data_IF_009917313001
#
_entry.id   IF_009917313001
#
_cell.length_a   1.000
_cell.length_b   1.000
_cell.length_c   1.000
_cell.angle_alpha   90.00
_cell.angle_beta   90.00
_cell.angle_gamma   90.00
#
_symmetry.space_group_name_H-M   'P 1'
#
loop_
_entity.id
_entity.type
_entity.pdbx_description
1 polymer ?
#
# COMPACT_ATOMS: atom_id res chain seq x y z
N UNK A 1 16.29 32.09 47.05
CA UNK A 1 15.75 30.58 47.44
C UNK A 1 14.18 30.88 46.60
N UNK A 2 13.50 31.98 46.55
CA UNK A 2 12.25 32.23 46.46
C UNK A 2 12.20 32.27 44.66
N UNK A 3 13.33 31.94 43.76
CA UNK A 3 12.92 31.88 42.34
C UNK A 3 12.90 31.19 41.77
N UNK A 4 13.81 30.43 42.44
CA UNK A 4 13.87 28.45 41.95
C UNK A 4 12.49 27.93 41.89
N UNK A 5 11.80 28.32 43.10
CA UNK A 5 10.42 27.88 43.46
C UNK A 5 9.56 27.74 42.47
N UNK A 6 9.19 29.09 42.15
CA UNK A 6 8.72 29.69 40.82
C UNK A 6 8.66 29.20 39.48
N UNK A 7 10.17 28.48 39.63
CA UNK A 7 10.26 27.75 38.07
C UNK A 7 10.04 26.70 37.89
N UNK A 8 9.89 25.98 39.24
CA UNK A 8 9.62 24.66 39.08
C UNK A 8 7.97 24.66 38.57
N UNK A 9 7.35 25.45 39.50
CA UNK A 9 5.65 25.42 39.55
C UNK A 9 5.30 25.61 38.24
N UNK A 10 5.63 26.86 37.39
CA UNK A 10 5.53 27.01 35.92
C UNK A 10 5.74 25.59 35.34
N UNK A 11 7.13 24.98 35.46
CA UNK A 11 7.71 23.84 34.25
C UNK A 11 5.89 22.63 34.79
N UNK A 12 5.96 22.77 36.19
CA UNK A 12 4.76 21.32 36.40
C UNK A 12 3.34 21.79 35.79
N UNK A 13 3.05 23.40 35.99
CA UNK A 13 1.91 23.94 35.24
C UNK A 13 1.59 23.52 33.46
N UNK A 14 2.77 24.12 33.15
CA UNK A 14 3.37 23.27 31.24
C UNK A 14 3.10 22.21 31.18
N UNK A 15 3.16 21.25 32.18
CA UNK A 15 3.84 20.31 31.96
C UNK A 15 2.37 19.15 31.93
N UNK A 16 1.37 20.02 33.05
CA UNK A 16 0.27 19.35 33.60
C UNK A 16 -0.78 20.09 32.15
N UNK A 17 -0.77 21.23 31.82
CA UNK A 17 -1.70 21.68 30.45
C UNK A 17 -1.05 20.31 29.45
N UNK A 18 0.55 20.18 28.96
CA UNK A 18 0.89 19.27 27.88
C UNK A 18 -0.19 17.94 27.90
N UNK A 19 -0.03 17.57 29.61
CA UNK A 19 -0.61 16.17 29.82
C UNK A 19 -2.16 16.37 29.24
N UNK A 20 -2.96 17.35 29.54
CA UNK A 20 -4.27 17.63 29.50
C UNK A 20 -4.77 17.92 27.93
N UNK A 21 -3.42 18.36 27.13
CA UNK A 21 -3.91 18.05 26.10
C UNK A 21 -3.90 17.01 25.02
N UNK A 22 -3.18 16.20 25.43
CA UNK A 22 -2.52 14.86 24.97
C UNK A 22 -4.04 14.30 25.41
N UNK A 23 -4.42 13.61 26.33
CA UNK A 23 -5.87 13.62 26.89
C UNK A 23 -7.16 13.92 25.95
N UNK A 24 -7.34 15.51 25.80
CA UNK A 24 -8.11 15.56 24.68
C UNK A 24 -8.25 15.07 23.49
N UNK A 25 -7.17 15.09 22.98
CA UNK A 25 -6.69 14.80 21.55
C UNK A 25 -6.64 13.33 21.54
N UNK A 26 -6.73 12.51 22.90
CA UNK A 26 -7.01 10.81 22.62
C UNK A 26 -8.11 10.62 22.90
N UNK A 27 -8.85 11.11 23.46
CA UNK A 27 -10.61 11.51 23.97
C UNK A 27 -10.69 11.73 22.44
N UNK A 28 -10.42 12.26 21.64
CA UNK A 28 -11.09 12.89 20.23
C UNK A 28 -10.67 11.93 19.02
N UNK A 29 -9.55 11.33 19.35
CA UNK A 29 -9.21 9.85 18.67
C UNK A 29 -10.05 8.76 19.08
N UNK A 30 -10.38 8.99 20.37
CA UNK A 30 -11.24 7.61 20.48
C UNK A 30 -12.67 7.93 19.94
N UNK A 31 -13.31 9.03 20.48
CA UNK A 31 -14.36 9.18 19.67
C UNK A 31 -14.76 9.12 18.36
N UNK A 32 -13.65 9.81 17.36
CA UNK A 32 -13.74 9.65 15.76
C UNK A 32 -13.41 8.04 15.48
N UNK A 33 -12.65 7.41 16.29
CA UNK A 33 -13.00 5.92 16.48
C UNK A 33 -14.48 5.18 16.77
N UNK A 34 -15.23 5.76 17.60
CA UNK A 34 -16.24 5.09 17.73
C UNK A 34 -17.52 5.41 16.59
N UNK A 35 -17.37 7.20 16.11
CA UNK A 35 -18.28 7.15 14.96
C UNK A 35 -17.78 6.00 13.72
N UNK A 36 -16.72 5.83 13.46
CA UNK A 36 -16.62 4.77 12.60
C UNK A 36 -17.00 3.44 13.14
N UNK A 37 -17.37 3.12 14.70
CA UNK A 37 -18.18 1.96 14.94
C UNK A 37 -19.75 1.79 14.52
N UNK A 38 -20.24 3.04 14.43
CA UNK A 38 -21.62 3.38 14.47
C UNK A 38 -22.24 2.60 13.03
N UNK A 39 -21.29 2.67 11.73
CA UNK A 39 -21.45 2.26 10.39
C UNK A 39 -21.49 0.78 10.55
N UNK A 40 -21.03 -0.06 11.30
CA UNK A 40 -21.01 -1.24 11.58
C UNK A 40 -22.05 -2.48 12.14
N UNK A 41 -23.09 -1.31 12.17
CA UNK A 41 -24.35 -1.88 12.35
C UNK A 41 -25.59 -2.14 11.04
N UNK A 42 -25.22 -1.26 10.18
CA UNK A 42 -25.94 -1.75 8.30
C UNK A 42 -25.41 -3.11 7.81
N UNK A 43 -26.32 -4.22 7.72
CA UNK A 43 -25.44 -5.49 7.44
C UNK A 43 -24.76 -5.56 6.04
N UNK A 44 -23.82 -5.70 5.59
CA UNK A 44 -22.71 -5.46 4.88
C UNK A 44 -23.09 -5.06 3.26
N UNK A 45 -22.79 -4.14 3.58
CA UNK A 45 -23.08 -3.18 1.95
C UNK A 45 -21.47 -2.83 1.37
N UNK A 46 -20.38 -3.22 2.28
CA UNK A 46 -18.84 -3.04 2.10
C UNK A 46 -18.45 -4.25 1.37
N UNK A 47 -18.30 -4.60 0.10
CA UNK A 47 -17.74 -5.58 -0.97
C UNK A 47 -15.98 -5.98 0.19
N UNK A 48 -15.78 -6.82 0.83
CA UNK A 48 -15.07 -7.43 1.62
C UNK A 48 -13.44 -7.20 0.94
N UNK A 49 -13.36 -7.00 -0.28
CA UNK A 49 -12.05 -7.23 -1.20
C UNK A 49 -12.26 -6.21 -2.15
N UNK A 50 -12.62 -4.96 -1.86
CA UNK A 50 -12.96 -4.00 -2.48
C UNK A 50 -10.99 -3.35 -2.85
N UNK A 51 -10.69 -2.86 -3.72
CA UNK A 51 -9.70 -2.09 -3.93
C UNK A 51 -8.54 -2.90 -3.91
N UNK A 52 -8.40 -4.76 -4.00
CA UNK A 52 -7.39 -5.11 -3.71
C UNK A 52 -6.04 -4.83 -4.59
N UNK A 53 -6.44 -4.66 -5.65
CA UNK A 53 -4.64 -3.82 -6.36
C UNK A 53 -3.49 -2.62 -5.66
N UNK A 54 -4.76 -2.37 -4.48
CA UNK A 54 -3.57 -1.35 -4.04
C UNK A 54 -3.32 -1.90 -2.88
N UNK A 55 -3.23 -3.28 -2.71
CA UNK A 55 -2.83 -4.44 -1.66
C UNK A 55 -1.92 -5.14 -1.65
N UNK A 56 -1.04 -5.08 -3.09
CA UNK A 56 -0.45 -6.08 -3.87
C UNK A 56 1.06 -5.53 -3.58
N UNK A 57 1.41 -4.46 -2.90
CA UNK A 57 2.86 -4.17 -2.96
C UNK A 57 3.48 -3.11 -3.88
N UNK A 58 4.27 -2.23 -3.44
CA UNK A 58 5.20 -1.29 -4.17
C UNK A 58 6.65 -1.62 -3.94
N UNK A 59 7.67 -1.17 -5.22
CA UNK A 59 9.10 -1.27 -4.68
C UNK A 59 9.75 -3.10 -4.82
N UNK A 60 10.17 -3.57 -5.05
CA UNK A 60 10.98 -5.16 -5.49
C UNK A 60 11.87 -4.77 -3.92
N UNK A 61 11.91 -3.63 -3.31
CA UNK A 61 12.89 -3.53 -1.93
C UNK A 61 11.98 -4.42 -1.05
N UNK A 62 10.66 -3.86 -1.05
CA UNK A 62 9.39 -4.38 0.44
C UNK A 62 8.82 -6.04 -0.22
N UNK A 63 8.53 -5.86 -1.78
CA UNK A 63 8.02 -7.18 -1.64
C UNK A 63 8.84 -8.36 -1.97
N UNK A 64 10.27 -8.27 -1.62
CA UNK A 64 11.41 -8.96 -1.69
C UNK A 64 11.39 -9.45 0.13
N UNK A 65 10.63 -8.69 0.99
CA UNK A 65 10.87 -8.21 2.74
C UNK A 65 9.57 -9.06 3.16
N UNK A 66 8.36 -9.57 2.03
CA UNK A 66 7.08 -10.13 2.06
C UNK A 66 6.41 -9.18 2.64
N UNK A 67 6.42 -7.69 2.05
CA UNK A 67 5.95 -6.33 2.42
C UNK A 67 6.11 -5.88 3.91
N UNK A 68 6.92 -6.58 4.89
CA UNK A 68 7.05 -6.22 5.82
C UNK A 68 7.85 -4.71 6.01
N UNK A 69 8.01 -3.92 5.86
CA UNK A 69 8.26 -2.44 5.84
C UNK A 69 7.52 -1.61 6.42
N UNK A 70 6.48 -1.20 6.78
CA UNK A 70 5.66 -0.80 7.83
C UNK A 70 6.31 0.36 8.64
N UNK A 71 7.23 -0.02 9.16
CA UNK A 71 8.07 0.70 10.23
C UNK A 71 9.55 1.34 9.81
N UNK A 72 9.70 0.67 8.74
CA UNK A 72 11.14 1.28 7.98
C UNK A 72 11.38 1.63 6.54
N UNK A 73 10.38 1.97 6.57
CA UNK A 73 10.05 2.66 4.51
C UNK A 73 10.49 4.05 5.34
N UNK A 74 11.54 4.61 4.28
CA UNK A 74 12.29 5.77 4.26
C UNK A 74 12.49 6.07 2.26
N UNK A 75 11.85 5.91 1.48
CA UNK A 75 11.96 6.36 0.37
C UNK A 75 10.98 7.06 0.01
N UNK A 76 10.82 7.32 -1.41
CA UNK A 76 9.83 7.98 -2.40
C UNK A 76 8.36 6.88 -2.01
N UNK A 77 9.00 5.46 -2.05
CA UNK A 77 7.81 4.31 -1.72
C UNK A 77 7.10 4.11 -0.29
N UNK A 78 7.66 5.15 0.48
CA UNK A 78 6.74 5.40 1.80
C UNK A 78 5.29 6.03 1.68
N UNK A 79 5.36 7.11 0.26
CA UNK A 79 4.01 7.46 0.14
C UNK A 79 3.06 6.24 0.06
N UNK A 80 3.52 5.05 -0.62
CA UNK A 80 2.41 4.24 -0.75
C UNK A 80 2.22 2.99 0.25
N UNK A 81 3.59 2.56 1.83
CA UNK A 81 3.52 2.26 2.83
C UNK A 81 3.17 2.77 3.75
N UNK A 82 3.80 3.91 4.36
CA UNK A 82 3.71 4.69 5.07
C UNK A 82 4.11 6.03 5.31
N UNK A 83 3.17 6.70 4.69
CA UNK A 83 3.10 8.29 4.59
C UNK A 83 4.32 8.95 4.94
N UNK A 84 4.64 8.67 6.62
CA UNK A 84 5.03 9.35 7.69
C UNK A 84 6.80 9.20 7.44
N UNK A 85 7.06 7.71 6.41
CA UNK A 85 8.23 7.64 6.29
C UNK A 85 9.02 8.37 4.86
N UNK A 86 8.65 9.57 4.64
CA UNK A 86 8.69 10.05 3.77
C UNK A 86 9.67 11.24 4.46
N UNK A 87 9.73 11.01 5.51
CA UNK A 87 10.44 12.73 6.03
C UNK A 87 12.16 11.95 6.26
N UNK A 88 12.31 10.67 5.50
CA UNK A 88 13.81 10.19 5.35
C UNK A 88 13.69 10.55 4.01
N UNK A 89 13.58 10.98 3.39
CA UNK A 89 14.09 11.68 2.14
C UNK A 89 14.80 12.75 1.95
N UNK A 90 16.23 13.17 1.71
CA UNK A 90 17.05 13.64 1.89
C UNK A 90 18.03 14.18 0.92
N UNK A 91 17.57 13.81 -0.34
CA UNK A 91 17.65 14.45 -1.71
C UNK A 91 16.37 15.92 -1.95
N UNK A 92 16.89 16.40 -3.04
CA UNK A 92 15.88 17.09 -3.35
C UNK A 92 15.15 16.70 -4.60
N UNK A 93 14.98 15.56 -4.73
CA UNK A 93 14.03 14.61 -5.66
C UNK A 93 14.82 13.40 -5.47
N UNK A 94 13.78 12.60 -4.77
CA UNK A 94 13.78 10.81 -5.20
C UNK A 94 12.08 10.45 -6.43
N UNK A 95 13.07 9.34 -7.31
CA UNK A 95 11.79 8.91 -8.39
C UNK A 95 11.93 7.63 -8.06
N UNK A 96 10.76 6.75 -7.95
CA UNK A 96 10.73 5.36 -8.41
C UNK A 96 10.21 4.66 -9.74
N UNK A 97 10.49 3.76 -10.00
CA UNK A 97 10.04 2.96 -10.84
C UNK A 97 9.29 1.94 -11.02
N UNK A 98 8.17 1.07 -10.70
CA UNK A 98 8.52 -0.47 -10.69
C UNK A 98 7.59 -1.25 -11.84
N UNK A 99 7.76 -1.82 -12.43
CA UNK A 99 7.31 -3.30 -13.09
C UNK A 99 7.19 -4.65 -13.14
N UNK A 100 6.14 -5.14 -12.72
CA UNK A 100 5.96 -6.67 -12.63
C UNK A 100 4.63 -7.00 -13.24
N UNK A 101 5.31 -8.13 -13.91
CA UNK A 101 4.47 -9.02 -14.33
C UNK A 101 3.58 -10.70 -13.54
N UNK A 102 2.90 -10.59 -13.48
CA UNK A 102 1.64 -11.36 -12.63
C UNK A 102 0.85 -12.28 -13.58
N UNK A 103 0.98 -13.79 -12.85
CA UNK A 103 0.16 -14.61 -13.51
C UNK A 103 0.98 -15.49 -15.04
N UNK A 104 2.48 -14.93 -15.33
CA UNK A 104 2.83 -15.43 -16.30
C UNK A 104 2.54 -14.26 -17.55
N UNK A 105 2.87 -12.99 -16.97
CA UNK A 105 2.46 -12.11 -17.63
C UNK A 105 0.91 -11.76 -18.05
N UNK A 106 -0.12 -12.17 -18.13
CA UNK A 106 -1.51 -11.97 -17.85
C UNK A 106 -2.27 -10.57 -17.43
N UNK A 107 -1.33 -10.34 -16.28
CA UNK A 107 -1.62 -8.77 -15.09
C UNK A 107 -0.21 -8.53 -14.90
N UNK A 108 -0.46 -6.79 -15.53
CA UNK A 108 0.98 -6.05 -15.37
C UNK A 108 0.45 -5.28 -14.36
N UNK A 109 1.75 -4.85 -13.39
CA UNK A 109 1.56 -3.87 -12.08
C UNK A 109 2.67 -3.05 -12.33
N UNK A 110 2.55 -1.78 -12.58
CA UNK A 110 3.48 -0.70 -12.67
C UNK A 110 2.79 0.68 -11.61
N UNK A 111 4.42 0.86 -11.25
CA UNK A 111 4.16 2.23 -9.85
C UNK A 111 5.38 2.91 -10.53
N UNK A 112 4.92 4.51 -10.46
CA UNK A 112 5.35 5.76 -10.20
C UNK A 112 5.65 6.21 -9.54
N UNK A 113 6.57 6.53 -8.45
CA UNK A 113 6.92 7.56 -7.36
C UNK A 113 7.85 8.86 -7.26
N UNK A 114 7.21 9.71 -6.66
CA UNK A 114 8.04 11.19 -6.61
C UNK A 114 7.98 11.33 -5.32
N UNK A 115 9.23 12.12 -4.79
CA UNK A 115 8.76 12.46 -3.87
C UNK A 115 10.33 14.15 -3.62
N UNK A 116 10.26 14.84 -3.26
CA UNK A 116 10.59 16.31 -3.13
C UNK A 116 10.67 16.92 -1.24
N UNK A 117 11.96 16.98 -1.11
CA UNK A 117 11.84 17.47 0.24
C UNK A 117 11.83 18.54 -0.08
N UNK A 118 10.61 19.77 0.44
CA UNK A 118 10.02 20.84 0.82
C UNK A 118 11.04 22.13 1.48
N UNK A 119 11.74 21.26 2.77
CA UNK A 119 12.39 21.85 3.65
C UNK A 119 13.03 20.38 4.60
N UNK A 120 13.95 20.71 5.90
CA UNK A 120 14.65 19.90 6.74
C UNK A 120 13.78 18.87 7.48
N UNK A 121 11.89 19.16 7.30
CA UNK A 121 11.33 18.47 8.10
C UNK A 121 10.11 18.12 7.53
N UNK A 122 9.65 18.60 5.97
CA UNK A 122 8.79 17.99 5.57
C UNK A 122 9.16 17.77 3.94
N UNK A 123 8.27 16.97 3.66
CA UNK A 123 8.03 16.22 2.21
C UNK A 123 7.06 16.05 1.83
N UNK A 124 6.95 16.31 0.60
CA UNK A 124 5.68 15.94 -0.25
C UNK A 124 6.15 14.80 -1.35
N UNK A 125 4.98 13.81 -1.73
CA UNK A 125 5.24 12.89 -2.59
C UNK A 125 3.71 12.93 -3.46
N UNK A 126 4.05 12.14 -4.57
CA UNK A 126 3.25 11.62 -5.39
C UNK A 126 3.66 9.98 -5.60
N UNK A 127 2.73 9.65 -6.06
CA UNK A 127 2.35 7.93 -6.28
C UNK A 127 0.97 7.80 -7.66
N UNK A 128 1.61 7.13 -8.55
CA UNK A 128 0.46 6.36 -9.22
C UNK A 128 0.89 4.72 -9.77
N UNK A 129 -0.20 4.13 -9.66
CA UNK A 129 -0.17 2.84 -9.39
C UNK A 129 -1.36 2.82 -10.68
N UNK A 130 -0.55 1.38 -11.69
CA UNK A 130 -1.44 0.65 -12.32
C UNK A 130 -1.88 -0.63 -12.41
N UNK A 131 -2.68 -1.33 -12.18
CA UNK A 131 -2.88 -2.64 -12.51
C UNK A 131 -3.70 -3.05 -13.86
N UNK A 132 -3.34 -4.03 -14.77
CA UNK A 132 -4.23 -4.00 -15.88
C UNK A 132 -3.87 -5.55 -16.77
N UNK A 133 -5.48 -5.75 -17.10
CA UNK A 133 -5.25 -7.18 -17.95
C UNK A 133 -5.88 -6.80 -19.18
N UNK A 134 -4.75 -6.98 -19.99
CA UNK A 134 -4.75 -6.10 -21.29
C UNK A 134 -5.27 -7.53 -22.27
N UNK A 135 -5.98 -7.29 -23.73
CA UNK A 135 -6.75 -8.35 -24.60
C UNK A 135 -7.36 -9.44 -23.75
N UNK A 136 -8.40 -9.40 -23.33
CA UNK A 136 -9.40 -9.61 -22.67
C UNK A 136 -10.50 -9.90 -23.98
N UNK A 137 -10.95 -11.56 -23.98
CA UNK A 137 -11.77 -11.52 -24.98
C UNK A 137 -13.47 -11.00 -24.48
N UNK A 138 -13.73 -10.66 -25.51
CA UNK A 138 -15.34 -10.15 -25.61
C UNK A 138 -15.84 -11.12 -26.25
N UNK A 139 -16.61 -12.05 -25.61
CA UNK A 139 -17.24 -13.28 -26.23
C UNK A 139 -19.08 -13.06 -26.15
N UNK A 140 -19.36 -11.54 -26.02
CA UNK A 140 -20.93 -11.19 -25.60
C UNK A 140 -21.60 -11.24 -26.92
N UNK A 141 -21.37 -11.13 -28.17
CA UNK A 141 -21.39 -11.25 -29.56
C UNK A 141 -21.27 -12.45 -30.25
N UNK A 142 -20.56 -13.64 -29.39
CA UNK A 142 -20.38 -14.66 -29.82
C UNK A 142 -21.29 -15.64 -30.66
N UNK A 143 -22.64 -15.61 -30.16
CA UNK A 143 -23.70 -16.12 -31.10
C UNK A 143 -24.71 -15.54 -30.96
N UNK A 144 -25.26 -15.32 -32.91
CA UNK A 144 -26.28 -14.52 -33.09
C UNK A 144 -27.18 -15.03 -32.90
N UNK A 145 -28.68 -14.19 -33.46
CA UNK A 145 -29.87 -14.45 -33.06
C UNK A 145 -30.61 -15.84 -33.45
N UNK A 146 -29.70 -16.49 -34.51
CA UNK A 146 -30.45 -17.65 -34.91
C UNK A 146 -29.52 -18.95 -33.88
N UNK A 147 -28.56 -18.77 -33.48
CA UNK A 147 -27.47 -19.83 -32.66
C UNK A 147 -26.52 -20.11 -33.55
N UNK A 148 -26.01 -19.57 -33.90
CA UNK A 148 -24.61 -19.72 -35.10
C UNK A 148 -23.82 -18.90 -34.36
N UNK A 149 -22.53 -19.69 -33.88
CA UNK A 149 -21.14 -19.53 -33.55
C UNK A 149 -20.66 -18.79 -34.99
N UNK A 150 -20.12 -17.19 -33.96
CA UNK A 150 -19.04 -16.67 -35.06
C UNK A 150 -18.32 -16.23 -34.65
N UNK A 151 -17.14 -16.22 -34.58
CA UNK A 151 -15.66 -16.40 -34.31
C UNK A 151 -14.93 -15.04 -33.84
N UNK A 152 -15.41 -14.37 -35.58
CA UNK A 152 -14.86 -13.30 -36.18
C UNK A 152 -15.57 -11.99 -35.05
N UNK A 153 -16.65 -12.42 -34.43
CA UNK A 153 -17.29 -11.09 -33.81
C UNK A 153 -16.34 -11.08 -32.10
N UNK A 154 -15.68 -11.72 -31.90
CA UNK A 154 -15.27 -11.94 -30.86
C UNK A 154 -13.72 -10.41 -30.97
N UNK A 155 -14.27 -9.78 -30.02
CA UNK A 155 -13.11 -8.49 -29.92
C UNK A 155 -12.66 -8.71 -28.70
N UNK A 156 -11.60 -7.49 -28.48
CA UNK A 156 -10.93 -7.32 -27.10
C UNK A 156 -10.97 -6.22 -26.51
N UNK A 157 -10.57 -6.13 -25.37
CA UNK A 157 -11.05 -5.28 -24.16
C UNK A 157 -10.05 -5.09 -23.12
N UNK A 158 -9.36 -4.34 -22.41
CA UNK A 158 -8.75 -4.12 -21.22
C UNK A 158 -9.76 -3.86 -19.70
N UNK A 159 -9.09 -4.47 -19.16
CA UNK A 159 -9.93 -4.31 -17.61
C UNK A 159 -8.60 -3.85 -16.94
N UNK A 160 -8.43 -2.08 -16.50
CA UNK A 160 -7.46 -1.19 -15.53
C UNK A 160 -8.05 -0.60 -14.48
N UNK A 161 -7.36 -0.79 -13.37
CA UNK A 161 -7.33 0.13 -12.05
C UNK A 161 -6.09 0.89 -12.11
N UNK A 162 -6.28 1.99 -11.79
CA UNK A 162 -5.53 3.14 -11.53
C UNK A 162 -5.78 3.92 -10.15
N UNK A 163 -4.51 4.07 -9.21
CA UNK A 163 -4.59 4.81 -7.83
C UNK A 163 -3.34 5.80 -7.95
N UNK A 164 -3.63 6.55 -7.00
CA UNK A 164 -2.63 8.23 -7.17
C UNK A 164 -2.85 8.17 -5.83
N UNK A 165 -1.83 8.78 -5.32
CA UNK A 165 -1.85 9.36 -3.95
C UNK A 165 -1.19 10.31 -3.85
N UNK A 166 -1.07 11.54 -3.21
CA UNK A 166 -0.49 12.83 -3.01
C UNK A 166 -0.11 12.88 -1.52
N UNK A 167 0.94 12.53 -1.24
CA UNK A 167 1.27 12.72 0.43
C UNK A 167 2.25 14.14 0.69
N UNK A 168 1.88 14.04 1.81
CA UNK A 168 2.68 14.82 2.81
C UNK A 168 2.98 14.40 3.88
N UNK A 169 4.40 14.28 4.30
CA UNK A 169 5.14 14.31 5.84
C UNK A 169 5.97 15.34 6.30
N UNK A 170 5.56 15.07 7.82
CA UNK A 170 6.49 15.84 8.31
C UNK A 170 6.94 15.24 9.72
N UNK A 171 8.11 15.87 10.25
CA UNK A 171 8.93 15.45 11.28
C UNK A 171 8.09 16.60 12.49
N UNK A 172 8.30 15.85 13.59
CA UNK A 172 7.54 16.66 14.74
C UNK A 172 8.30 16.98 15.70
N UNK A 173 7.83 17.32 16.76
CA UNK A 173 8.79 18.72 17.57
C UNK A 173 9.55 16.79 18.74
N UNK A 174 8.63 16.31 18.73
CA UNK A 174 9.21 14.70 19.18
C UNK A 174 10.22 13.99 18.58
N UNK A 175 11.54 13.98 19.10
CA UNK A 175 12.59 13.60 18.49
C UNK A 175 12.40 11.85 17.74
N UNK A 176 12.66 11.56 16.85
CA UNK A 176 12.63 10.39 15.89
C UNK A 176 10.97 10.26 15.43
N UNK A 177 10.20 11.41 15.86
CA UNK A 177 8.61 10.75 15.42
C UNK A 177 8.73 11.83 13.73
N UNK A 178 7.53 10.99 13.24
CA UNK A 178 7.04 11.74 12.18
C UNK A 178 5.59 10.96 11.90
N UNK A 179 4.84 12.07 10.95
CA UNK A 179 3.63 11.85 11.00
C UNK A 179 3.24 12.33 9.17
N UNK A 180 2.51 11.61 8.88
CA UNK A 180 1.86 11.70 6.96
C UNK A 180 0.86 11.18 6.70
N UNK A 181 0.21 11.76 5.40
CA UNK A 181 -0.92 11.54 5.08
C UNK A 181 -0.76 11.58 3.83
N UNK A 182 -2.02 10.76 2.89
CA UNK A 182 -2.36 10.65 1.88
C UNK A 182 -3.41 10.95 1.73
N UNK A 183 -3.94 12.03 0.29
CA UNK A 183 -5.17 11.75 -0.61
C UNK A 183 -5.12 11.00 -1.45
N UNK A 184 -5.86 9.83 -1.59
CA UNK A 184 -6.06 9.16 -2.48
C UNK A 184 -7.15 9.02 -3.30
N UNK A 185 -7.35 8.95 -4.77
CA UNK A 185 -7.77 9.12 -6.11
C UNK A 185 -7.83 7.28 -6.39
N UNK A 186 -8.95 7.12 -6.54
CA UNK A 186 -8.89 5.55 -7.35
C UNK A 186 -9.76 5.90 -8.88
N UNK A 187 -9.20 5.18 -10.32
CA UNK A 187 -9.94 5.24 -11.18
C UNK A 187 -10.23 3.62 -11.85
N UNK A 188 -11.03 3.20 -11.91
CA UNK A 188 -11.54 1.97 -12.04
C UNK A 188 -12.07 1.79 -13.98
N UNK A 189 -11.57 1.01 -15.00
CA UNK A 189 -12.31 0.83 -15.82
C UNK A 189 -12.13 -0.84 -16.22
N UNK A 190 -13.40 -1.30 -16.98
CA UNK A 190 -13.50 -2.62 -17.76
C UNK A 190 -13.99 -2.13 -18.73
N UNK A 191 -12.93 -2.34 -19.44
CA UNK A 191 -13.59 -1.92 -21.06
C UNK A 191 -14.81 -0.67 -21.60
N UNK A 192 -15.24 -0.82 -22.21
CA UNK A 192 -16.64 0.18 -22.35
C UNK A 192 -17.68 -0.09 -21.32
N UNK A 193 -17.60 -1.37 -20.47
CA UNK A 193 -18.63 -1.78 -19.93
C UNK A 193 -18.89 -0.84 -18.57
N UNK A 194 -18.13 -0.67 -18.04
CA UNK A 194 -18.31 0.09 -16.77
C UNK A 194 -16.91 0.75 -16.00
N UNK A 195 -16.94 1.78 -15.39
CA UNK A 195 -15.90 3.01 -15.16
C UNK A 195 -16.53 2.91 -13.42
N UNK A 196 -15.32 3.48 -12.41
CA UNK A 196 -15.40 4.15 -11.38
C UNK A 196 -14.52 5.16 -10.69
N UNK A 197 -15.28 5.93 -9.91
CA UNK A 197 -13.98 7.12 -9.35
C UNK A 197 -14.21 6.76 -7.95
N UNK A 198 -13.37 7.01 -7.22
CA UNK A 198 -13.49 6.81 -5.74
C UNK A 198 -12.19 7.86 -5.11
N UNK A 199 -12.12 7.90 -3.89
CA UNK A 199 -11.49 8.98 -3.12
C UNK A 199 -11.33 8.20 -1.83
N UNK A 200 -10.35 8.32 -0.88
CA UNK A 200 -9.86 8.60 0.29
C UNK A 200 -8.50 8.70 0.66
N UNK A 201 -8.60 8.61 2.04
CA UNK A 201 -7.22 9.11 2.47
C UNK A 201 -7.08 8.37 3.99
N UNK A 202 -5.51 8.03 4.00
CA UNK A 202 -4.64 7.40 4.88
C UNK A 202 -3.56 8.39 5.78
N UNK A 203 -3.41 7.73 6.76
CA UNK A 203 -2.92 8.26 8.20
C UNK A 203 -1.41 7.33 8.36
N UNK A 204 -0.36 7.71 8.77
CA UNK A 204 1.02 7.34 8.89
C UNK A 204 1.18 8.05 10.12
N UNK A 205 1.93 7.00 10.84
CA UNK A 205 3.03 7.78 12.03
C UNK A 205 4.11 6.41 11.63
N UNK A 206 5.39 7.09 12.42
CA UNK A 206 6.96 6.64 12.61
C UNK A 206 7.56 6.88 13.26
N UNK A 207 8.21 6.12 14.14
CA UNK A 207 8.91 6.46 15.28
C UNK A 207 10.22 5.73 15.32
N UNK A 208 11.16 6.35 15.52
CA UNK A 208 12.38 5.77 15.06
C UNK A 208 12.96 6.55 16.93
N UNK A 209 12.90 5.12 17.46
CA UNK A 209 13.87 5.53 18.83
C UNK A 209 15.38 5.47 18.34
N UNK A 210 15.81 4.83 17.79
CA UNK A 210 17.11 4.47 17.80
C UNK A 210 17.85 4.37 16.07
N UNK A 211 18.93 4.20 15.92
CA UNK A 211 19.15 3.39 14.62
C UNK A 211 19.24 1.92 14.31
N UNK A 212 18.57 1.26 15.61
CA UNK A 212 18.30 -0.20 15.76
C UNK A 212 16.63 -0.36 15.73
N UNK A 213 15.82 0.67 16.90
CA UNK A 213 14.73 0.20 16.99
C UNK A 213 14.07 0.91 15.75
N UNK A 214 12.98 0.95 15.20
CA UNK A 214 11.63 1.62 14.59
C UNK A 214 10.11 1.16 14.47
N UNK A 215 9.20 1.94 14.97
CA UNK A 215 8.09 1.58 15.02
C UNK A 215 7.25 2.03 13.86
N UNK A 216 6.25 1.66 12.92
CA UNK A 216 5.39 2.22 12.05
C UNK A 216 3.68 1.76 12.66
N UNK A 217 2.60 2.93 12.00
CA UNK A 217 1.66 2.19 12.17
C UNK A 217 1.10 3.15 10.98
N UNK A 218 0.09 2.69 10.05
CA UNK A 218 -0.70 3.25 9.18
C UNK A 218 -2.17 3.00 8.96
N UNK A 219 -3.06 3.80 9.17
CA UNK A 219 -4.86 3.58 9.39
C UNK A 219 -4.75 4.07 7.73
N UNK A 220 -5.39 2.63 7.32
CA UNK A 220 -5.55 2.88 5.38
C UNK A 220 -6.70 2.95 5.27
N UNK A 221 -7.15 4.17 3.84
CA UNK A 221 -8.78 4.07 4.10
C UNK A 221 -9.21 4.54 5.39
N UNK A 222 -8.38 5.18 6.26
CA UNK A 222 -9.54 5.88 7.40
C UNK A 222 -10.47 6.97 7.06
N UNK A 223 -11.17 7.31 5.95
CA UNK A 223 -12.15 7.84 6.08
C UNK A 223 -13.24 7.21 5.25
N UNK A 224 -12.84 5.70 5.01
CA UNK A 224 -12.79 4.33 4.09
C UNK A 224 -12.81 5.31 2.49
N UNK A 225 -12.42 4.46 1.90
CA UNK A 225 -12.40 5.10 0.31
C UNK A 225 -13.67 4.14 -0.75
N UNK A 226 -14.60 5.44 -0.87
CA UNK A 226 -15.55 5.19 -2.21
C UNK A 226 -15.38 5.27 -3.55
N UNK A 227 -15.94 4.24 -4.03
CA UNK A 227 -15.54 4.29 -5.40
C UNK A 227 -17.46 4.05 -6.39
N UNK A 228 -17.60 5.00 -6.65
CA UNK A 228 -19.20 5.02 -7.49
C UNK A 228 -18.71 4.65 -8.83
N UNK A 229 -19.40 3.03 -8.77
CA UNK A 229 -19.66 2.61 -10.49
C UNK A 229 -20.53 3.34 -11.24
N UNK A 230 -20.43 3.40 -12.62
CA UNK A 230 -21.01 3.64 -13.46
C UNK A 230 -21.10 2.60 -14.41
N UNK A 231 -21.99 1.79 -15.07
CA UNK A 231 -22.80 1.04 -15.82
C UNK A 231 -23.23 1.27 -17.24
N UNK A 232 -22.48 1.12 -18.54
CA UNK A 232 -22.06 1.65 -19.57
C UNK A 232 -22.56 0.60 -20.66
N UNK A 233 -23.51 0.06 -20.64
CA UNK A 233 -24.08 -1.58 -22.00
C UNK A 233 -24.41 -0.56 -22.87
N UNK A 234 -24.02 -1.14 -24.22
CA UNK A 234 -24.35 -1.06 -25.26
C UNK A 234 -25.79 -2.05 -25.36
N UNK A 235 -26.75 -1.55 -26.46
CA UNK A 235 -28.18 -2.10 -26.46
C UNK A 235 -27.98 -3.35 -27.16
N UNK A 236 -27.34 -4.17 -27.39
CA UNK A 236 -26.86 -5.57 -27.91
C UNK A 236 -26.38 -5.95 -26.56
N UNK A 237 -25.34 -5.71 -26.09
CA UNK A 237 -25.26 -6.18 -24.66
C UNK A 237 -26.12 -6.49 -23.39
N UNK A 238 -27.37 -5.33 -23.66
CA UNK A 238 -28.31 -5.62 -22.56
C UNK A 238 -29.42 -6.73 -23.03
N UNK A 239 -29.48 -6.80 -24.56
CA UNK A 239 -30.39 -7.91 -24.96
C UNK A 239 -29.36 -9.25 -24.52
N UNK A 240 -28.77 -9.37 -24.45
CA UNK A 240 -27.74 -10.89 -24.28
C UNK A 240 -27.64 -11.00 -22.82
N UNK A 241 -27.45 -9.94 -22.10
CA UNK A 241 -27.92 -10.42 -20.51
C UNK A 241 -29.49 -10.82 -20.31
N UNK A 242 -30.61 -10.04 -20.92
CA UNK A 242 -31.55 -10.39 -20.74
C UNK A 242 -31.98 -11.98 -21.36
N UNK A 243 -31.98 -12.20 -22.64
CA UNK A 243 -31.66 -13.29 -23.14
C UNK A 243 -30.88 -14.51 -22.39
N UNK A 244 -29.91 -13.79 -21.97
CA UNK A 244 -29.46 -15.36 -20.96
C UNK A 244 -30.01 -15.27 -19.70
N UNK A 245 -31.30 -14.63 -19.23
CA UNK A 245 -31.64 -14.54 -17.59
C UNK A 245 -30.88 -13.87 -16.85
N UNK A 246 -29.73 -13.06 -17.28
CA UNK A 246 -29.17 -12.43 -16.55
C UNK A 246 -29.56 -10.79 -15.62
N UNK A 247 -29.50 -10.33 -14.79
CA UNK A 247 -29.99 -9.03 -14.72
C UNK A 247 -28.89 -7.88 -14.85
N UNK A 248 -29.28 -6.98 -15.54
CA UNK A 248 -28.48 -5.72 -15.63
C UNK A 248 -27.59 -5.24 -14.69
N UNK A 249 -26.57 -4.82 -14.16
CA UNK A 249 -25.85 -4.29 -13.71
C UNK A 249 -26.42 -3.19 -13.37
N UNK A 250 -26.75 -2.42 -12.21
CA UNK A 250 -27.25 -1.08 -11.31
C UNK A 250 -25.66 -0.41 -10.84
N UNK A 251 -25.62 1.12 -11.37
CA UNK A 251 -24.86 1.58 -10.26
C UNK A 251 -24.76 1.94 -9.15
N UNK A 252 -24.01 2.00 -8.63
CA UNK A 252 -23.66 1.54 -7.22
C UNK A 252 -22.69 2.20 -7.07
N UNK A 253 -22.31 1.82 -5.20
CA UNK A 253 -21.61 2.40 -4.53
C UNK A 253 -20.62 1.22 -3.43
N UNK A 254 -19.08 1.34 -3.84
CA UNK A 254 -18.52 0.11 -3.47
C UNK A 254 -17.67 1.24 -2.11
N UNK A 255 -17.19 0.41 -1.14
CA UNK A 255 -16.96 1.02 0.02
C UNK A 255 -15.69 -0.46 0.53
N UNK A 256 -14.40 0.58 0.59
CA UNK A 256 -13.38 0.17 1.13
C UNK A 256 -13.20 0.71 2.68
N UNK A 257 -13.38 -0.34 3.23
CA UNK A 257 -13.53 -0.64 5.08
C UNK A 257 -11.61 0.31 5.47
N UNK A 258 -11.67 0.65 6.52
CA UNK A 258 -10.58 1.35 7.32
C UNK A 258 -9.90 0.09 7.25
N UNK A 259 -8.63 -0.31 7.59
CA UNK A 259 -7.24 -1.05 8.27
C UNK A 259 -6.42 0.20 9.00
N UNK A 260 -5.56 -1.26 9.99
CA UNK A 260 -4.68 -0.43 11.05
C UNK A 260 -3.57 -1.72 10.42
N UNK A 261 -2.40 -1.40 10.04
CA UNK A 261 -0.74 -1.67 9.56
C UNK A 261 -0.27 -1.01 10.79
N UNK A 262 0.62 -2.51 11.19
CA UNK A 262 1.71 -2.01 12.49
C UNK A 262 2.77 -2.62 11.91
N UNK A 263 3.79 -1.59 12.38
CA UNK A 263 5.10 -2.26 12.32
C UNK A 263 6.04 -2.43 13.16
N UNK A 264 7.01 -3.17 13.51
CA UNK A 264 8.40 -3.22 14.27
C UNK A 264 9.49 -3.29 13.47
N UNK A 265 10.58 -3.14 13.57
CA UNK A 265 11.29 -3.19 12.76
C UNK A 265 12.99 -3.08 13.91
N UNK A 266 13.50 -3.94 13.65
CA UNK A 266 15.29 -4.27 14.15
C UNK A 266 16.17 -3.80 13.55
N UNK A 267 17.41 -3.48 13.62
CA UNK A 267 18.18 -3.58 13.35
C UNK A 267 19.52 -4.22 13.77
N UNK A 268 20.22 -5.48 13.62
CA UNK A 268 21.45 -6.05 13.74
C UNK A 268 22.51 -5.74 13.34
N UNK A 269 23.62 -5.18 14.13
CA UNK A 269 25.05 -4.91 13.49
C UNK A 269 25.72 -6.40 13.47
N UNK A 270 26.36 -6.59 12.34
CA UNK A 270 27.39 -7.81 12.38
C UNK A 270 28.77 -8.13 12.13
N UNK A 271 29.00 -7.90 13.21
CA UNK A 271 30.58 -7.66 13.19
C UNK A 271 31.13 -6.33 12.68
N UNK A 272 32.38 -5.98 12.59
CA UNK A 272 33.37 -5.29 11.50
C UNK A 272 33.37 -4.91 10.32
N UNK A 273 32.75 -5.26 9.42
CA UNK A 273 32.74 -5.14 8.32
C UNK A 273 31.67 -4.53 7.66
N UNK A 274 31.00 -4.21 8.14
CA UNK A 274 29.87 -3.18 7.57
C UNK A 274 28.86 -3.88 6.94
N UNK A 275 28.56 -4.86 7.58
CA UNK A 275 27.53 -5.92 7.13
C UNK A 275 26.43 -5.70 8.18
N UNK A 276 24.72 -5.98 7.75
CA UNK A 276 23.86 -5.40 9.42
C UNK A 276 22.54 -6.26 8.56
N UNK A 277 21.85 -6.80 9.68
CA UNK A 277 20.82 -7.91 9.40
C UNK A 277 19.53 -6.60 9.60
N UNK A 278 18.84 -6.59 8.87
CA UNK A 278 17.37 -5.66 9.24
C UNK A 278 16.15 -6.95 9.70
N UNK A 279 15.63 -6.81 10.52
CA UNK A 279 14.33 -8.01 10.45
C UNK A 279 12.76 -6.87 10.66
N UNK A 280 12.02 -7.02 10.23
CA UNK A 280 10.68 -6.29 10.38
C UNK A 280 9.59 -7.48 10.43
N UNK A 281 8.62 -6.83 11.12
CA UNK A 281 7.62 -7.84 11.62
C UNK A 281 6.02 -6.98 11.29
N UNK A 282 5.04 -6.72 10.41
CA UNK A 282 4.44 -6.41 10.41
C UNK A 282 3.22 -7.13 10.97
N UNK A 283 2.49 -6.44 10.84
CA UNK A 283 0.45 -6.82 11.10
C UNK A 283 -0.54 -5.85 10.55
N UNK A 284 -1.38 -6.84 10.05
CA UNK A 284 -2.46 -5.89 9.23
C UNK A 284 -3.79 -6.76 9.34
N UNK A 285 -4.33 -5.70 10.25
CA UNK A 285 -5.87 -5.80 10.99
C UNK A 285 -6.62 -4.98 9.89
N UNK A 286 -8.10 -5.85 9.83
CA UNK A 286 -9.12 -5.76 9.51
C UNK A 286 -10.53 -5.98 10.21
N UNK A 287 -11.53 -4.93 9.71
CA UNK A 287 -12.59 -5.31 10.68
C UNK A 287 -13.87 -5.33 9.68
N UNK A 288 -13.84 -6.08 8.53
CA UNK A 288 -14.60 -6.16 7.69
C UNK A 288 -15.19 -7.39 7.48
N UNK A 289 -15.05 -8.17 9.02
CA UNK A 289 -15.27 -9.06 9.13
C UNK A 289 -14.37 -10.69 8.62
N UNK A 290 -14.82 -11.96 8.27
CA UNK A 290 -13.66 -12.84 8.60
C UNK A 290 -13.03 -13.13 7.46
N UNK A 291 -11.76 -12.71 6.83
CA UNK A 291 -10.69 -12.78 6.19
C UNK A 291 -10.26 -14.17 6.06
N UNK A 292 -9.71 -14.73 4.93
CA UNK A 292 -9.06 -15.82 4.49
C UNK A 292 -7.63 -15.73 5.13
N UNK A 293 -7.25 -15.15 6.06
CA UNK A 293 -6.20 -14.68 6.89
C UNK A 293 -5.18 -15.87 7.67
N UNK A 294 -3.73 -15.65 8.61
CA UNK A 294 -4.01 -16.57 9.70
C UNK A 294 -4.46 -16.53 10.91
N UNK A 295 -4.85 -15.27 11.39
CA UNK A 295 -5.63 -15.27 12.56
C UNK A 295 -6.84 -14.69 11.97
N UNK A 296 -8.29 -15.29 11.91
CA UNK A 296 -9.64 -14.80 11.61
C UNK A 296 -10.66 -14.93 12.73
N UNK A 297 -11.39 -13.98 12.58
CA UNK A 297 -13.02 -13.94 13.28
C UNK A 297 -13.58 -13.23 13.09
N UNK A 298 -15.03 -13.22 13.21
CA UNK A 298 -16.13 -12.28 12.90
C UNK A 298 -15.94 -10.84 12.63
N UNK A 299 -15.43 -10.44 14.31
CA UNK A 299 -14.62 -8.93 14.38
C UNK A 299 -13.93 -8.45 13.67
N UNK A 300 -12.58 -9.30 13.57
CA UNK A 300 -11.13 -8.80 13.21
C UNK A 300 -10.74 -9.90 12.41
N UNK A 301 -9.61 -9.81 11.49
CA UNK A 301 -8.76 -10.51 10.55
C UNK A 301 -7.19 -9.77 10.90
N UNK A 302 -6.55 -10.86 11.28
CA UNK A 302 -5.07 -10.55 11.53
C UNK A 302 -4.02 -10.95 10.72
N UNK A 303 -3.71 -10.27 9.57
CA UNK A 303 -2.21 -10.72 8.71
C UNK A 303 -1.25 -10.80 8.83
N UNK A 304 -0.29 -11.80 9.58
CA UNK A 304 1.56 -10.96 9.70
C UNK A 304 1.65 -11.26 8.29
N UNK A 305 3.34 -10.08 8.41
CA UNK A 305 4.51 -10.26 7.29
C UNK A 305 5.46 -10.10 8.05
N UNK A 306 6.51 -11.06 7.57
CA UNK A 306 7.82 -10.97 8.68
C UNK A 306 8.88 -10.91 7.42
N UNK A 307 9.82 -9.85 7.52
CA UNK A 307 10.76 -9.55 6.62
C UNK A 307 12.34 -9.51 6.84
N UNK A 308 13.08 -9.64 6.59
CA UNK A 308 14.22 -9.48 6.57
C UNK A 308 15.73 -9.40 5.58
N UNK A 309 16.18 -8.43 5.97
CA UNK A 309 17.58 -7.63 4.84
C UNK A 309 19.13 -7.98 5.49
N UNK A 310 19.82 -8.45 4.47
CA UNK A 310 21.15 -9.07 5.19
C UNK A 310 21.86 -7.56 4.18
N UNK A 311 22.28 -6.92 4.87
CA UNK A 311 22.96 -5.85 4.29
C UNK A 311 24.51 -5.79 4.31
N UNK A 312 25.18 -5.39 2.97
CA UNK A 312 26.49 -4.89 2.98
C UNK A 312 27.35 -3.77 2.36
N UNK A 313 27.38 -2.84 3.36
CA UNK A 313 28.00 -1.40 3.22
C UNK A 313 26.92 -0.67 2.44
N UNK A 314 25.93 -0.97 2.86
CA UNK A 314 24.90 -0.13 2.02
C UNK A 314 24.57 -0.09 -0.10
N UNK A 315 25.73 -1.24 -0.38
CA UNK A 315 25.83 -1.75 -1.53
C UNK A 315 25.02 -2.66 -1.85
N UNK A 316 25.13 -3.96 -1.55
CA UNK A 316 23.90 -4.80 -1.39
C UNK A 316 23.49 -5.12 -0.71
N UNK A 317 22.25 -5.46 -1.13
CA UNK A 317 21.26 -6.04 -0.35
C UNK A 317 20.51 -7.48 -0.74
N UNK A 318 20.79 -8.38 0.05
CA UNK A 318 20.21 -9.78 0.09
C UNK A 318 18.44 -10.10 1.26
N UNK A 319 16.85 -9.84 0.16
CA UNK A 319 16.15 -9.80 1.24
C UNK A 319 15.56 -11.32 1.33
N UNK A 320 14.63 -11.14 2.51
CA UNK A 320 13.64 -12.56 2.34
C UNK A 320 12.24 -12.10 3.17
N UNK A 321 11.12 -12.74 2.95
CA UNK A 321 10.01 -12.58 3.55
C UNK A 321 8.97 -13.57 3.48
N UNK A 322 8.08 -13.84 4.16
CA UNK A 322 7.08 -14.87 4.72
C UNK A 322 5.87 -13.66 4.09
N UNK A 323 5.02 -13.49 3.73
CA UNK A 323 3.60 -13.00 3.28
C UNK A 323 2.06 -13.91 3.27
N UNK A 324 1.38 -13.55 3.17
CA UNK A 324 -0.14 -13.97 2.54
C UNK A 324 -0.56 -15.37 2.77
N UNK A 325 -0.49 -15.25 4.29
CA UNK A 325 -0.90 -16.45 4.95
C UNK A 325 -2.77 -16.81 4.96
N UNK A 326 -2.68 -18.19 3.79
CA UNK A 326 -4.02 -18.24 3.73
C UNK A 326 -4.58 -19.58 3.91
N UNK A 327 -5.56 -20.12 4.19
CA UNK A 327 -6.29 -21.65 4.46
C UNK A 327 -6.89 -21.76 2.88
N UNK A 328 -6.34 -22.96 2.38
CA UNK A 328 -7.23 -23.63 1.21
C UNK A 328 -7.62 -24.88 1.60
N UNK A 329 -8.66 -24.66 1.14
CA UNK A 329 -9.71 -26.46 1.14
C UNK A 329 -9.05 -27.80 0.07
N UNK A 330 -8.46 -28.37 0.42
CA UNK A 330 -7.90 -29.76 -0.50
C UNK A 330 -9.78 -30.42 -0.55
N UNK A 331 -9.49 -31.51 -1.72
CA UNK A 331 -10.17 -32.23 -2.20
C UNK A 331 -11.40 -32.73 -1.38
N UNK A 332 -10.28 -33.06 0.37
CA UNK A 332 -10.90 -34.09 0.76
C UNK A 332 -11.45 -33.30 2.04
N UNK A 333 -12.17 -32.51 1.87
CA UNK A 333 -12.56 -30.64 2.85
C UNK A 333 -11.27 -30.69 3.96
N UNK A 334 -10.37 -30.99 4.06
CA UNK A 334 -8.91 -31.13 5.08
C UNK A 334 -8.74 -29.36 4.09
N UNK A 335 -8.42 -28.39 5.16
CA UNK A 335 -8.08 -27.64 5.72
C UNK A 335 -6.57 -27.20 5.64
N UNK A 336 -5.81 -26.84 4.45
CA UNK A 336 -4.44 -26.30 4.55
C UNK A 336 -3.66 -24.86 4.79
N UNK A 337 -3.06 -24.91 5.78
CA UNK A 337 -2.43 -23.28 6.08
C UNK A 337 -1.43 -23.11 4.50
N UNK A 338 -1.77 -22.07 3.80
CA UNK A 338 -0.50 -21.76 2.93
C UNK A 338 -0.01 -20.36 3.22
N UNK A 339 1.25 -20.13 2.78
CA UNK A 339 1.78 -18.81 3.10
C UNK A 339 2.80 -18.42 1.62
N UNK A 340 3.35 -17.24 1.12
CA UNK A 340 3.83 -16.48 0.33
C UNK A 340 5.49 -16.36 0.25
N UNK A 341 6.28 -17.21 0.30
CA UNK A 341 7.31 -17.00 0.38
C UNK A 341 8.23 -15.96 -0.52
N UNK A 342 8.79 -14.77 -0.63
CA UNK A 342 9.74 -13.54 -1.17
C UNK A 342 11.09 -13.85 -0.98
N UNK A 343 11.47 -13.63 -2.05
CA UNK A 343 13.19 -13.39 -2.24
C UNK A 343 13.32 -12.20 -2.87
N UNK A 344 14.83 -11.24 -2.21
CA UNK A 344 14.97 -9.70 -3.16
C UNK A 344 16.30 -9.76 -3.28
N UNK A 345 16.85 -9.06 -3.98
CA UNK A 345 18.16 -8.62 -4.20
C UNK A 345 18.73 -7.27 -4.67
N UNK A 346 19.09 -6.47 -4.20
CA UNK A 346 19.01 -4.93 -4.13
C UNK A 346 20.69 -4.16 -4.64
N UNK A 347 20.71 -3.68 -5.27
CA UNK A 347 21.89 -3.10 -5.88
C UNK A 347 21.86 -0.75 -5.44
N UNK A 348 22.79 -0.41 -4.65
CA UNK A 348 22.81 0.75 -4.30
C UNK A 348 23.95 1.54 -4.69
N UNK A 349 23.94 2.46 -6.01
CA UNK A 349 25.46 2.96 -6.14
C UNK A 349 25.47 4.23 -6.89
N UNK A 350 25.66 5.21 -6.23
CA UNK A 350 25.65 6.92 -6.36
C UNK A 350 24.30 7.30 -6.31
N UNK A 351 23.27 6.89 -5.64
CA UNK A 351 22.02 7.22 -5.49
C UNK A 351 21.12 6.81 -6.92
N UNK A 352 21.86 6.03 -7.46
CA UNK A 352 21.09 4.65 -8.07
C UNK A 352 20.61 3.60 -7.67
N UNK A 353 19.55 3.12 -7.37
CA UNK A 353 18.99 1.51 -6.61
C UNK A 353 18.06 0.67 -7.74
N UNK A 354 18.72 -0.09 -8.14
CA UNK A 354 18.05 -1.60 -8.59
C UNK A 354 17.67 -2.68 -7.84
N UNK A 355 16.63 -3.37 -8.06
CA UNK A 355 16.08 -3.74 -6.91
C UNK A 355 15.61 -4.69 -7.92
N UNK A 356 15.31 -6.09 -7.65
CA UNK A 356 14.49 -7.44 -7.83
C UNK A 356 14.13 -8.20 -6.93
N UNK A 357 12.42 -8.44 -6.75
CA UNK A 357 12.31 -9.34 -5.78
C UNK A 357 11.61 -10.55 -6.74
N UNK A 358 11.72 -11.75 -6.28
CA UNK A 358 11.13 -13.08 -6.84
C UNK A 358 9.84 -13.56 -5.81
N UNK A 359 8.93 -13.98 -6.06
CA UNK A 359 7.50 -13.50 -5.28
C UNK A 359 6.74 -14.65 -6.24
N UNK A 360 5.79 -15.67 -5.34
CA UNK A 360 4.71 -16.36 -5.39
C UNK A 360 3.97 -16.17 -5.21
N UNK A 361 2.80 -15.06 -6.26
CA UNK A 361 1.21 -14.28 -5.74
C UNK A 361 0.39 -16.33 -6.11
N UNK A 362 0.18 -16.66 -5.08
CA UNK A 362 -1.59 -17.75 -5.53
C UNK A 362 -0.82 -19.08 -5.73
N UNK A 363 -0.93 -19.86 -4.66
CA UNK A 363 -0.17 -21.23 -4.61
C UNK A 363 -1.61 -21.60 -5.62
N UNK A 364 -2.34 -21.49 -5.99
CA UNK A 364 -3.81 -22.28 -6.51
C UNK A 364 -3.57 -21.84 -8.42
N UNK A 365 -2.66 -20.96 -8.52
CA UNK A 365 -2.41 -21.02 -9.92
C UNK A 365 -1.46 -22.19 -10.75
N UNK A 366 -1.34 -22.28 -11.98
CA UNK A 366 -0.47 -23.29 -12.63
C UNK A 366 1.00 -22.01 -13.16
N UNK A 367 0.34 -20.73 -13.10
CA UNK A 367 1.93 -19.45 -13.07
C UNK A 367 2.27 -19.40 -11.91
N UNK A 368 3.17 -20.29 -11.37
CA UNK A 368 3.64 -20.40 -9.89
C UNK A 368 4.70 -18.31 -9.78
N UNK A 369 5.25 -17.55 -10.12
CA UNK A 369 6.17 -16.96 -10.34
C UNK A 369 5.41 -15.44 -10.71
N UNK A 370 6.18 -14.50 -9.44
CA UNK A 370 5.84 -13.35 -10.24
C UNK A 370 7.50 -12.67 -10.11
N UNK A 371 7.91 -11.57 -11.02
CA UNK A 371 9.04 -11.00 -11.28
C UNK A 371 9.03 -9.84 -11.14
N UNK A 372 9.43 -9.31 -10.16
CA UNK A 372 9.30 -7.53 -9.78
C UNK A 372 10.62 -6.85 -10.26
N UNK A 373 10.92 -5.92 -10.76
CA UNK A 373 12.00 -5.13 -11.07
C UNK A 373 11.44 -3.81 -10.78
N UNK A 374 12.70 -2.99 -9.57
CA UNK A 374 12.50 -1.35 -9.36
C UNK A 374 13.56 -0.97 -9.30
N UNK A 375 13.29 0.36 -9.96
CA UNK A 375 14.41 1.24 -9.99
C UNK A 375 14.46 2.51 -9.55
N UNK A 376 15.26 3.10 -8.32
CA UNK A 376 15.11 4.07 -8.12
C UNK A 376 16.54 4.77 -8.11
N UNK A 377 16.09 6.26 -8.03
CA UNK A 377 16.94 7.78 -8.33
C UNK A 377 16.88 8.72 -7.27
N UNK A 378 18.12 9.08 -6.93
CA UNK A 378 18.25 10.30 -5.37
C UNK A 378 18.88 10.95 -6.71
N UNK A 379 18.21 12.45 -6.52
CA UNK A 379 19.05 13.47 -7.37
C UNK A 379 19.14 14.68 -6.41
N UNK A 380 19.91 15.30 -6.72
CA UNK A 380 20.68 16.33 -5.84
C UNK A 380 20.06 17.31 -6.60
N UNK A 381 19.65 18.55 -5.55
CA UNK A 381 19.56 20.56 -6.52
C UNK A 381 20.43 20.39 -7.56
N UNK A 382 19.75 20.97 -8.58
CA UNK A 382 21.05 21.67 -9.93
C UNK A 382 21.67 22.35 -9.25
N UNK A 383 22.59 22.16 -9.46
CA UNK A 383 23.47 24.01 -9.09
C UNK A 383 23.28 25.22 -9.94
N UNK A 384 22.86 25.89 -9.07
CA UNK A 384 22.74 27.68 -10.04
C UNK A 384 23.55 27.87 -10.56
N UNK A 385 23.31 27.02 -12.05
CA UNK A 385 24.15 28.02 -13.11
C UNK A 385 24.17 29.58 -13.08
N UNK A 386 24.74 30.36 -12.17
CA UNK A 386 24.88 31.43 -12.22
C UNK A 386 25.25 32.01 -13.64
N UNK A 387 24.25 32.34 -14.39
CA UNK A 387 25.21 33.03 -15.88
C UNK A 387 25.69 34.35 -15.52
N UNK A 388 27.30 33.77 -15.65
CA UNK A 388 27.99 35.54 -15.95
C UNK A 388 27.52 35.71 -16.89
N UNK A 389 26.85 37.46 -16.65
CA UNK A 389 26.49 38.25 -17.66
C UNK A 389 28.15 38.93 -17.83
N UNK A 390 28.52 38.73 -19.08
CA UNK A 390 29.37 39.53 -19.40
C UNK A 390 29.17 40.74 -20.18
#
# INVERSE_FOLDING_TARGET
MTNTILAKEHRFKDMFLNFMRVKKSFLFLLAVLQISGLSLAQGSLAPKYSNEFLNIGVGADAIGMGNAVIANTGSVNSGYWNPAGLTQVDKWLEVSLMHSDYFAGIAKYDFLGLAHAIDKKSTIGFSAIRFAVDDIPNTTQLIDNNGNIDYDRISVFTAADYGFLFSYARKLKIEGLSVGGNFKLVHRKVGDFAKSWGFGLDAGLQYSKNDKWKFGAVLRDATSTFNAWIFTLNDATKEVFLNTGNTLPENGLELTLPRLLLGTYRKFELGKKGMSLGTELDLDITTDGKRNVLIRSNFASFDPHFGFSLNYKSYVSVRGGVTNFQYVKNFDDTQKLNFQPTVGLGLNIKGFSLDYAFTNIGNVSAALYSHVISLRLRLNKPANTVAKQE
#
